data_IF_234318255928
#
_entry.id   IF_234318255928
#
_cell.length_a   1.000
_cell.length_b   1.000
_cell.length_c   1.000
_cell.angle_alpha   90.00
_cell.angle_beta   90.00
_cell.angle_gamma   90.00
#
_symmetry.space_group_name_H-M   'P 1'
#
loop_
_entity.id
_entity.type
_entity.pdbx_description
1 polymer ?
#
# COMPACT_ATOMS: atom_id res chain seq x y z
N UNK A 1 -17.91 -11.93 53.04
CA UNK A 1 -16.87 -11.73 51.86
C UNK A 1 -18.27 -11.76 50.70
N UNK A 2 -17.67 -10.63 50.34
CA UNK A 2 -18.57 -10.04 49.38
C UNK A 2 -17.44 -9.48 47.88
N UNK A 3 -17.80 -10.65 46.84
CA UNK A 3 -16.80 -10.09 45.46
C UNK A 3 -17.46 -8.75 44.56
N UNK A 4 -16.62 -7.88 44.91
CA UNK A 4 -16.73 -6.61 44.26
C UNK A 4 -15.79 -6.84 42.69
N UNK A 5 -16.64 -7.36 41.57
CA UNK A 5 -15.82 -7.77 40.59
C UNK A 5 -16.19 -5.99 39.75
N UNK A 6 -14.99 -5.34 39.17
CA UNK A 6 -14.86 -4.36 38.08
C UNK A 6 -15.69 -4.13 36.91
N UNK A 7 -16.75 -3.90 36.53
CA UNK A 7 -17.75 -3.44 35.59
C UNK A 7 -16.87 -2.32 35.02
N UNK A 8 -15.98 -1.55 35.08
CA UNK A 8 -15.47 -0.63 34.47
C UNK A 8 -14.78 -0.34 33.22
N UNK A 9 -14.59 -1.47 32.57
CA UNK A 9 -13.93 -1.52 31.20
C UNK A 9 -14.24 -1.72 30.12
N UNK A 10 -15.80 -2.43 30.31
CA UNK A 10 -16.65 -2.21 29.27
C UNK A 10 -17.75 -1.63 28.64
N UNK A 11 -18.19 -0.34 29.64
CA UNK A 11 -18.80 0.72 29.29
C UNK A 11 -17.95 2.04 28.54
N UNK A 12 -16.74 2.12 28.57
CA UNK A 12 -15.79 3.26 28.06
C UNK A 12 -15.80 2.55 26.46
N UNK A 13 -15.63 1.45 26.03
CA UNK A 13 -15.34 1.01 24.94
C UNK A 13 -16.38 1.16 23.54
N UNK A 14 -17.76 0.59 24.11
CA UNK A 14 -19.37 1.52 23.77
C UNK A 14 -19.63 2.43 23.60
N UNK A 15 -18.72 3.11 24.13
CA UNK A 15 -19.26 5.29 24.22
C UNK A 15 -18.05 5.33 23.13
N UNK A 16 -16.62 4.90 23.27
CA UNK A 16 -16.58 5.60 21.91
C UNK A 16 -16.38 5.16 20.80
N UNK A 17 -17.52 4.08 20.74
CA UNK A 17 -17.76 3.64 19.20
C UNK A 17 -19.31 4.28 18.58
N UNK A 18 -19.71 4.38 19.35
CA UNK A 18 -20.69 5.63 19.18
C UNK A 18 -20.94 7.24 18.84
N UNK A 19 -19.50 7.60 18.54
CA UNK A 19 -19.76 9.08 18.59
C UNK A 19 -18.59 9.17 17.14
N UNK A 20 -18.55 7.98 16.51
CA UNK A 20 -17.54 8.08 15.44
C UNK A 20 -18.40 7.65 14.27
N UNK A 21 -20.02 7.58 14.23
CA UNK A 21 -20.94 7.24 13.53
C UNK A 21 -21.64 8.64 12.75
N UNK A 22 -21.54 10.02 13.67
CA UNK A 22 -22.66 11.16 13.49
C UNK A 22 -22.14 12.35 12.70
N UNK A 23 -21.26 12.13 11.79
CA UNK A 23 -20.41 13.49 10.62
C UNK A 23 -20.43 12.84 9.50
N UNK A 24 -20.85 12.32 8.83
CA UNK A 24 -21.50 11.85 7.51
C UNK A 24 -22.49 12.26 7.05
N UNK A 25 -23.95 12.99 6.95
CA UNK A 25 -25.14 13.42 6.48
C UNK A 25 -25.29 14.92 6.61
N UNK A 26 -24.80 16.04 6.07
CA UNK A 26 -25.28 16.94 5.83
C UNK A 26 -24.09 17.83 4.77
N UNK A 27 -24.57 17.84 3.22
CA UNK A 27 -24.63 18.38 1.84
C UNK A 27 -24.65 18.18 0.91
N UNK A 28 -25.79 17.45 0.54
CA UNK A 28 -25.95 18.15 -0.72
C UNK A 28 -27.12 19.03 -1.53
N UNK A 29 -26.64 19.73 -2.45
CA UNK A 29 -27.93 20.36 -3.20
C UNK A 29 -26.31 20.86 -4.17
N UNK A 30 -25.89 20.43 -5.36
CA UNK A 30 -27.31 20.55 -6.38
C UNK A 30 -26.79 21.89 -7.40
N UNK A 31 -26.29 21.48 -8.15
CA UNK A 31 -26.58 22.15 -9.64
C UNK A 31 -26.14 21.45 -10.97
N UNK A 32 -27.46 20.83 -11.69
CA UNK A 32 -27.70 20.39 -12.77
C UNK A 32 -27.24 21.61 -14.07
N UNK A 33 -26.36 21.46 -15.05
CA UNK A 33 -26.21 22.49 -16.03
C UNK A 33 -26.02 21.69 -17.77
N UNK A 34 -27.02 22.56 -18.22
CA UNK A 34 -27.48 21.74 -19.31
C UNK A 34 -26.20 21.27 -20.93
N UNK A 35 -26.60 20.46 -21.30
CA UNK A 35 -26.49 19.99 -22.43
C UNK A 35 -26.49 20.79 -24.00
N UNK A 36 -25.39 21.19 -24.76
CA UNK A 36 -25.76 21.84 -25.68
C UNK A 36 -24.83 20.71 -26.98
N UNK A 37 -25.89 19.98 -27.49
CA UNK A 37 -25.48 19.80 -28.35
C UNK A 37 -25.13 20.46 -30.30
N UNK A 38 -24.14 20.59 -30.46
CA UNK A 38 -23.93 20.65 -31.92
C UNK A 38 -23.21 19.79 -32.78
N UNK A 39 -23.98 19.21 -33.52
CA UNK A 39 -23.76 18.15 -35.17
C UNK A 39 -23.76 18.83 -36.25
N UNK A 40 -23.37 18.68 -37.62
CA UNK A 40 -21.99 18.43 -37.87
C UNK A 40 -21.84 19.11 -39.33
N UNK A 41 -20.41 18.75 -39.55
CA UNK A 41 -20.18 19.15 -41.12
C UNK A 41 -19.33 18.47 -41.39
N UNK A 42 -19.77 17.50 -42.99
CA UNK A 42 -19.31 16.59 -43.79
C UNK A 42 -18.08 17.59 -44.66
N UNK A 43 -17.12 17.23 -44.40
CA UNK A 43 -16.48 16.88 -46.14
C UNK A 43 -15.33 16.26 -46.08
N UNK A 44 -15.13 15.22 -47.07
CA UNK A 44 -14.36 14.20 -47.55
C UNK A 44 -13.33 14.42 -47.71
N UNK A 45 -11.97 13.35 -47.75
CA UNK A 45 -10.38 13.09 -48.56
C UNK A 45 -9.71 12.22 -48.06
N UNK A 46 -9.81 11.05 -48.73
CA UNK A 46 -8.61 10.23 -49.03
C UNK A 46 -7.79 9.76 -47.95
N UNK A 47 -8.00 8.16 -47.86
CA UNK A 47 -7.21 7.04 -47.80
C UNK A 47 -5.64 6.78 -47.91
N UNK A 48 -4.89 7.20 -46.91
CA UNK A 48 -3.65 6.78 -46.63
C UNK A 48 -3.53 6.01 -45.64
N UNK A 49 -2.95 4.79 -45.82
CA UNK A 49 -3.09 3.21 -45.36
C UNK A 49 -1.76 3.49 -44.62
N UNK A 50 -1.88 3.98 -43.39
CA UNK A 50 -0.51 3.88 -42.43
C UNK A 50 -0.82 2.56 -41.23
N UNK A 51 0.36 2.26 -41.33
CA UNK A 51 0.69 0.85 -40.69
C UNK A 51 0.62 0.87 -39.32
N UNK A 52 -0.31 0.18 -38.65
CA UNK A 52 -0.39 0.41 -37.53
C UNK A 52 0.70 -0.64 -37.15
N UNK A 53 1.63 0.74 -36.36
CA UNK A 53 3.08 -0.17 -35.55
C UNK A 53 2.46 -0.73 -34.53
N UNK A 54 2.97 -1.96 -34.50
CA UNK A 54 2.43 -2.81 -32.89
C UNK A 54 3.89 -1.59 -32.02
N UNK A 55 2.95 -1.57 -30.58
CA UNK A 55 3.66 -1.15 -29.51
C UNK A 55 4.97 -2.14 -29.23
N UNK A 56 5.93 -1.63 -29.53
CA UNK A 56 7.25 -2.56 -29.37
C UNK A 56 7.26 -2.83 -27.60
N UNK A 57 7.27 -3.87 -27.01
CA UNK A 57 7.33 -4.45 -25.78
C UNK A 57 8.81 -3.77 -25.54
N UNK A 58 9.47 -2.93 -25.48
CA UNK A 58 10.43 -2.00 -24.83
C UNK A 58 10.58 -0.85 -24.08
N UNK A 59 8.87 -0.92 -22.95
CA UNK A 59 9.07 -0.30 -22.25
C UNK A 59 9.25 -0.10 -21.06
N UNK A 60 10.22 -1.59 -20.63
CA UNK A 60 11.24 -1.78 -19.72
C UNK A 60 12.35 -1.05 -19.01
N UNK A 61 13.06 0.07 -20.12
CA UNK A 61 14.11 0.67 -20.06
C UNK A 61 14.49 2.06 -19.22
N UNK A 62 13.08 2.23 -18.53
CA UNK A 62 13.26 3.76 -18.20
C UNK A 62 12.90 3.71 -16.86
N UNK A 63 13.12 2.18 -15.75
CA UNK A 63 13.78 2.76 -14.46
C UNK A 63 14.85 2.91 -14.38
N UNK A 64 15.55 4.02 -13.77
CA UNK A 64 16.80 3.38 -13.59
C UNK A 64 17.80 2.50 -12.89
N UNK A 65 18.53 1.86 -13.40
CA UNK A 65 19.15 0.29 -12.95
C UNK A 65 19.83 0.76 -11.95
N UNK A 66 19.38 1.02 -10.44
CA UNK A 66 20.29 1.29 -9.39
C UNK A 66 20.56 0.07 -9.00
N UNK A 67 21.83 -0.44 -9.20
CA UNK A 67 21.98 -1.57 -8.19
C UNK A 67 21.59 -2.42 -7.65
N UNK A 68 21.40 -3.63 -7.41
CA UNK A 68 20.31 -4.10 -5.87
C UNK A 68 21.02 -3.91 -4.92
N UNK A 69 20.98 -3.59 -3.83
CA UNK A 69 21.26 -2.77 -2.99
C UNK A 69 20.80 -3.07 -1.24
N UNK A 70 20.12 -4.31 -1.46
CA UNK A 70 19.49 -4.78 -0.28
C UNK A 70 19.61 -6.77 -0.68
N UNK A 71 19.13 -6.96 0.91
CA UNK A 71 18.54 -8.41 1.08
C UNK A 71 17.80 -9.19 0.26
N UNK A 72 16.65 -8.25 -0.88
CA UNK A 72 15.57 -8.89 -1.76
C UNK A 72 16.33 -9.13 -3.02
N UNK A 73 17.70 -8.44 -3.10
CA UNK A 73 18.26 -9.12 -4.38
C UNK A 73 17.72 -10.38 -4.90
N UNK A 74 17.33 -11.19 -6.10
CA UNK A 74 16.77 -12.22 -6.28
C UNK A 74 15.65 -13.26 -5.97
N UNK A 75 14.89 -12.39 -5.35
CA UNK A 75 13.49 -13.18 -4.77
C UNK A 75 12.77 -12.88 -6.22
N UNK A 76 12.03 -14.10 -6.79
CA UNK A 76 11.81 -13.91 -7.75
C UNK A 76 10.37 -14.42 -7.85
N UNK A 77 9.40 -13.33 -8.02
CA UNK A 77 8.42 -12.88 -7.73
C UNK A 77 7.27 -13.22 -8.77
N UNK A 78 6.07 -13.92 -8.64
CA UNK A 78 5.26 -14.20 -9.55
C UNK A 78 4.73 -12.90 -9.63
N UNK A 79 3.89 -12.77 -11.12
CA UNK A 79 2.75 -11.47 -11.72
C UNK A 79 2.21 -11.33 -10.68
N UNK A 80 1.66 -12.19 -9.79
CA UNK A 80 0.22 -12.23 -8.80
C UNK A 80 0.90 -11.90 -8.07
N UNK A 81 2.16 -12.37 -7.22
CA UNK A 81 2.70 -11.60 -5.93
C UNK A 81 3.22 -10.38 -6.43
N UNK A 82 3.32 -9.93 -7.43
CA UNK A 82 3.86 -8.34 -7.62
C UNK A 82 2.76 -7.28 -7.66
N UNK A 83 1.49 -8.31 -8.08
CA UNK A 83 0.29 -7.43 -8.21
C UNK A 83 -0.15 -7.35 -6.44
N UNK A 84 0.09 -8.35 -5.77
CA UNK A 84 -0.47 -8.16 -4.73
C UNK A 84 0.47 -7.36 -3.44
N UNK A 85 2.23 -7.15 -3.94
CA UNK A 85 2.94 -6.15 -2.95
C UNK A 85 2.36 -4.85 -3.25
N UNK A 86 1.95 -4.58 -4.57
CA UNK A 86 1.53 -3.01 -4.73
C UNK A 86 0.26 -3.02 -4.30
N UNK A 87 -0.70 -4.07 -4.13
CA UNK A 87 -2.08 -3.83 -3.36
C UNK A 87 -1.78 -3.40 -1.66
N UNK A 88 -0.96 -4.37 -1.25
CA UNK A 88 -0.81 -4.17 -0.02
C UNK A 88 0.00 -2.51 0.42
N UNK A 89 1.13 -2.13 -0.65
CA UNK A 89 1.95 -0.62 -0.67
C UNK A 89 0.85 0.26 -0.77
N UNK A 90 -0.03 -0.08 -1.63
CA UNK A 90 -1.24 1.34 -1.82
C UNK A 90 -2.24 1.33 -0.05
N UNK A 91 -2.31 -0.15 -0.02
CA UNK A 91 -3.18 -0.07 1.40
C UNK A 91 -2.82 0.87 2.56
N UNK A 92 -1.36 1.10 2.49
CA UNK A 92 -0.31 1.07 3.97
C UNK A 92 0.26 2.00 3.35
N UNK A 93 0.87 2.74 2.15
CA UNK A 93 1.27 3.58 2.04
C UNK A 93 1.50 5.12 0.65
N UNK A 94 0.06 4.40 0.14
CA UNK A 94 -0.12 5.21 -1.29
C UNK A 94 0.24 6.86 -0.97
N UNK A 95 0.00 7.53 0.20
CA UNK A 95 0.14 8.33 0.54
C UNK A 95 1.66 9.40 0.94
N UNK A 96 2.56 8.42 1.24
CA UNK A 96 4.06 8.45 1.78
C UNK A 96 4.67 8.78 0.47
N UNK A 97 5.96 9.20 0.74
CA UNK A 97 6.71 9.91 -0.02
C UNK A 97 7.16 8.27 -0.95
N UNK A 98 7.82 8.57 -2.06
CA UNK A 98 8.07 7.38 -2.94
C UNK A 98 8.67 6.37 -2.06
N UNK A 99 10.31 6.81 -1.81
CA UNK A 99 10.85 6.00 -0.76
C UNK A 99 9.90 5.76 0.56
N UNK A 100 8.73 6.00 0.72
CA UNK A 100 8.27 5.28 2.52
C UNK A 100 7.35 4.50 1.72
N UNK A 101 6.48 4.05 0.48
CA UNK A 101 6.37 3.37 -0.21
C UNK A 101 7.08 1.86 -0.59
N UNK A 102 8.50 2.34 -1.17
CA UNK A 102 9.50 1.32 -1.34
C UNK A 102 10.07 0.50 0.00
N UNK A 103 9.65 1.59 0.92
CA UNK A 103 10.05 0.98 1.99
C UNK A 103 9.32 -0.26 2.79
N UNK A 104 7.62 0.62 2.70
CA UNK A 104 7.25 -0.73 2.68
C UNK A 104 6.92 -1.95 2.15
N UNK A 105 7.20 -1.95 0.93
CA UNK A 105 7.08 -2.95 -0.14
C UNK A 105 8.70 -4.05 0.29
N UNK A 106 9.68 -3.30 0.88
CA UNK A 106 10.84 -4.27 1.14
C UNK A 106 10.69 -4.87 2.51
N UNK A 107 9.91 -4.55 3.68
CA UNK A 107 9.57 -5.20 4.76
C UNK A 107 8.55 -6.43 4.57
N UNK A 108 7.76 -6.13 3.65
CA UNK A 108 7.20 -7.25 3.36
C UNK A 108 8.03 -8.73 2.87
N UNK A 109 9.33 -8.08 1.90
CA UNK A 109 10.08 -8.88 0.93
C UNK A 109 11.37 -9.94 2.48
N UNK A 110 11.25 -8.81 2.87
CA UNK A 110 12.23 -8.55 4.41
C UNK A 110 11.68 -9.87 5.01
N UNK A 111 10.38 -10.08 5.44
CA UNK A 111 9.53 -10.92 6.02
C UNK A 111 9.54 -12.17 5.46
N UNK A 112 9.17 -12.26 3.66
CA UNK A 112 9.39 -13.49 3.23
C UNK A 112 10.80 -14.05 3.26
N UNK A 113 11.72 -13.21 3.16
CA UNK A 113 13.23 -14.06 3.04
C UNK A 113 13.00 -14.37 4.57
N UNK A 114 13.16 -13.75 5.93
CA UNK A 114 13.18 -13.94 7.19
C UNK A 114 12.57 -15.50 7.33
N UNK A 115 11.19 -16.10 6.83
CA UNK A 115 10.41 -16.76 6.75
C UNK A 115 9.80 -17.45 8.00
N UNK A 116 9.69 -18.49 8.70
CA UNK A 116 9.38 -18.96 9.63
C UNK A 116 8.19 -18.27 9.88
N UNK A 117 8.11 -17.98 11.14
CA UNK A 117 6.70 -17.17 11.90
C UNK A 117 5.84 -15.84 10.64
N UNK A 118 6.67 -15.40 9.83
CA UNK A 118 6.46 -14.58 9.01
C UNK A 118 5.55 -15.22 7.70
N UNK A 119 6.23 -16.03 7.28
CA UNK A 119 5.61 -16.88 5.81
C UNK A 119 6.74 -16.38 5.19
N UNK A 120 6.55 -17.53 3.54
CA UNK A 120 7.68 -17.66 2.55
C UNK A 120 6.81 -17.21 1.29
N UNK A 121 6.08 -16.67 1.19
CA UNK A 121 5.38 -16.20 0.18
C UNK A 121 4.71 -14.91 0.78
N UNK A 122 5.01 -13.77 -0.35
CA UNK A 122 4.55 -12.68 -0.47
C UNK A 122 2.85 -13.21 0.02
N UNK A 123 2.03 -13.88 0.04
CA UNK A 123 1.02 -14.27 0.25
C UNK A 123 0.48 -14.49 1.67
N UNK A 124 1.00 -15.32 2.01
CA UNK A 124 1.41 -15.48 3.58
C UNK A 124 1.47 -14.55 4.26
N UNK A 125 3.07 -13.76 3.74
CA UNK A 125 2.71 -12.47 5.04
C UNK A 125 1.74 -11.92 5.06
N UNK A 126 1.55 -11.34 3.83
CA UNK A 126 0.28 -10.26 3.88
C UNK A 126 -0.97 -10.91 4.45
N UNK A 127 -1.49 -11.80 3.91
CA UNK A 127 -2.57 -12.59 4.45
C UNK A 127 -2.72 -13.03 6.03
N UNK A 128 -1.60 -12.84 6.84
CA UNK A 128 -1.29 -13.28 8.25
C UNK A 128 -2.52 -12.33 8.92
N UNK A 129 -3.14 -13.14 9.74
CA UNK A 129 -4.51 -12.29 11.25
C UNK A 129 -3.18 -11.31 11.71
N UNK A 130 -4.10 -10.16 11.54
CA UNK A 130 -3.49 -8.94 12.16
C UNK A 130 -2.16 -8.59 11.79
N UNK A 131 -1.42 -8.75 10.81
CA UNK A 131 -0.69 -7.92 10.12
C UNK A 131 -1.20 -6.50 9.25
N UNK A 132 -1.52 -6.52 8.72
CA UNK A 132 -1.70 -5.58 8.00
C UNK A 132 -3.20 -4.76 8.23
N UNK A 133 -3.85 -3.94 8.21
CA UNK A 133 -5.13 -3.18 8.37
C UNK A 133 -5.72 -3.33 7.18
N UNK A 134 -5.18 -2.86 5.76
CA UNK A 134 -5.46 -2.96 4.37
C UNK A 134 -6.39 -4.56 4.56
N UNK A 135 -6.05 -5.27 4.73
CA UNK A 135 -6.36 -6.71 4.75
C UNK A 135 -7.66 -6.78 5.18
N UNK A 136 -7.86 -6.38 6.88
CA UNK A 136 -8.70 -6.18 7.70
C UNK A 136 -9.46 -5.50 7.36
N UNK A 137 -9.73 -4.08 6.51
CA UNK A 137 -10.52 -3.27 6.14
C UNK A 137 -11.43 -2.86 4.66
N UNK A 138 -10.14 -4.03 4.10
CA UNK A 138 -11.01 -3.90 2.54
C UNK A 138 -9.95 -3.36 2.01
N UNK A 139 -9.34 -2.20 2.42
CA UNK A 139 -8.72 -1.36 1.65
C UNK A 139 -7.65 -2.14 0.28
N UNK A 140 -7.18 -3.38 0.81
CA UNK A 140 -6.10 -4.40 -0.16
C UNK A 140 -6.72 -4.58 -1.68
N UNK A 141 -8.31 -4.13 -1.84
CA UNK A 141 -8.96 -4.64 -2.78
C UNK A 141 -9.06 -3.01 -3.91
N UNK A 142 -8.62 -2.06 -3.36
CA UNK A 142 -8.61 -0.69 -3.89
C UNK A 142 -7.07 -1.11 -5.25
N UNK A 143 -7.62 -0.70 -6.22
CA UNK A 143 -6.62 -0.38 -7.44
C UNK A 143 -5.35 0.44 -6.56
N UNK A 144 -4.02 -0.47 -7.39
CA UNK A 144 -3.01 0.52 -6.97
C UNK A 144 -2.85 1.37 -7.73
N UNK A 145 -2.05 2.78 -7.26
CA UNK A 145 -1.71 4.02 -7.76
C UNK A 145 -0.38 3.35 -8.60
N UNK A 146 -0.47 4.49 -9.92
CA UNK A 146 0.98 4.29 -10.55
C UNK A 146 2.12 4.25 -9.90
N UNK A 147 2.19 5.23 -8.59
CA UNK A 147 3.55 5.43 -7.47
C UNK A 147 3.71 4.04 -6.74
N UNK A 148 2.48 3.28 -6.73
CA UNK A 148 3.07 2.00 -5.78
C UNK A 148 3.38 1.05 -6.50
N UNK A 149 2.78 1.10 -7.66
CA UNK A 149 2.97 0.06 -8.61
C UNK A 149 4.83 -0.06 -9.17
N UNK A 150 5.22 0.90 -9.62
CA UNK A 150 6.72 1.20 -9.39
C UNK A 150 7.21 0.44 -8.23
N UNK A 151 6.88 0.92 -6.90
CA UNK A 151 7.47 0.99 -5.89
C UNK A 151 7.75 -0.41 -5.62
N UNK A 152 6.35 -1.75 -5.61
CA UNK A 152 6.82 -2.52 -5.39
C UNK A 152 7.41 -3.25 -6.66
N UNK A 153 7.91 -2.77 -7.98
CA UNK A 153 8.60 -3.00 -8.71
C UNK A 153 10.49 -3.15 -8.69
N UNK A 154 10.29 -1.66 -7.94
CA UNK A 154 11.97 -1.25 -7.30
C UNK A 154 12.14 -1.76 -6.19
N UNK A 155 10.83 -2.33 -5.05
CA UNK A 155 11.41 -3.15 -4.54
C UNK A 155 11.61 -4.69 -4.38
N UNK A 156 11.00 -5.11 -5.21
CA UNK A 156 11.67 -6.78 -6.16
C UNK A 156 12.76 -6.59 -6.46
N UNK A 157 13.19 -5.56 -6.97
CA UNK A 157 14.37 -5.69 -8.02
C UNK A 157 15.50 -5.18 -6.24
N UNK A 158 15.51 -5.11 -5.21
CA UNK A 158 16.70 -5.34 -4.40
C UNK A 158 16.41 -4.28 -3.64
N UNK A 159 15.50 -3.57 -3.99
CA UNK A 159 16.01 -1.55 -3.08
C UNK A 159 15.08 -2.02 -2.20
N UNK A 160 15.68 -1.91 -0.54
CA UNK A 160 15.88 -1.57 0.62
C UNK A 160 16.29 -0.64 1.27
N UNK A 161 15.35 0.94 1.12
CA UNK A 161 15.67 1.58 2.46
C UNK A 161 15.64 1.65 3.70
N UNK A 162 15.27 0.67 3.63
CA UNK A 162 15.07 -0.01 5.94
C UNK A 162 16.46 -0.60 5.71
N UNK A 163 17.65 -0.91 5.64
CA UNK A 163 18.18 -1.75 5.62
C UNK A 163 18.12 -3.23 6.05
N UNK A 164 17.03 -3.65 5.68
CA UNK A 164 16.04 -5.15 6.72
C UNK A 164 15.29 -4.97 7.68
N UNK A 165 14.44 -4.09 7.63
CA UNK A 165 13.44 -3.58 9.05
C UNK A 165 12.51 -5.00 8.87
N UNK A 166 12.08 -5.64 9.68
CA UNK A 166 10.91 -6.03 9.33
C UNK A 166 9.82 -6.32 10.18
N UNK A 167 9.29 -4.57 10.53
CA UNK A 167 8.42 -4.01 11.62
C UNK A 167 8.36 -1.94 10.94
N UNK A 168 7.03 -2.12 10.32
CA UNK A 168 6.98 -0.28 10.50
C UNK A 168 5.55 -0.14 11.07
N UNK A 169 5.69 1.04 11.59
CA UNK A 169 3.95 1.79 12.24
C UNK A 169 4.61 2.95 12.03
N UNK A 170 3.24 3.54 12.56
CA UNK A 170 3.36 4.96 12.79
C UNK A 170 2.85 6.23 14.01
N UNK A 171 4.08 6.74 14.53
CA UNK A 171 4.22 6.85 16.07
C UNK A 171 2.98 7.68 16.76
N UNK A 172 2.40 8.25 15.45
CA UNK A 172 0.80 9.00 16.56
C UNK A 172 -0.02 8.58 16.46
N UNK A 173 -0.28 7.05 16.13
CA UNK A 173 -1.04 5.56 16.02
C UNK A 173 -1.02 5.01 16.72
N UNK A 174 0.27 4.51 17.04
CA UNK A 174 0.81 3.12 18.20
C UNK A 174 1.11 3.44 19.10
N UNK A 175 0.45 2.95 20.19
CA UNK A 175 0.69 2.84 21.55
C UNK A 175 1.41 1.86 21.95
N UNK A 176 2.22 0.74 21.12
CA UNK A 176 2.78 -0.59 21.57
C UNK A 176 3.89 -0.35 22.27
N UNK A 177 4.30 -0.73 23.68
CA UNK A 177 5.65 -0.39 23.97
C UNK A 177 6.59 -1.58 23.38
N UNK A 178 5.99 -2.79 23.24
CA UNK A 178 6.67 -3.54 21.97
C UNK A 178 7.37 -3.01 20.91
N UNK A 179 6.49 -2.29 20.08
CA UNK A 179 6.89 -1.28 18.78
C UNK A 179 8.46 -0.74 19.33
N UNK A 180 7.70 0.46 20.20
CA UNK A 180 8.68 1.30 20.81
C UNK A 180 9.67 0.86 21.31
N UNK A 181 10.15 -0.26 21.36
CA UNK A 181 11.51 -0.63 22.43
C UNK A 181 12.31 -1.34 21.17
N UNK A 182 11.95 -1.86 20.18
CA UNK A 182 12.67 -2.36 18.94
C UNK A 182 13.79 -1.29 18.78
N UNK A 183 14.99 -1.57 17.81
CA UNK A 183 15.78 -0.86 17.48
C UNK A 183 15.11 -0.37 16.50
N UNK A 184 15.43 1.24 16.58
CA UNK A 184 14.89 1.93 15.30
C UNK A 184 16.12 1.96 14.20
N UNK A 185 15.79 1.61 12.77
CA UNK A 185 16.46 1.51 11.61
C UNK A 185 16.46 2.94 10.84
N UNK A 186 15.46 3.83 10.86
CA UNK A 186 14.86 4.46 9.98
C UNK A 186 13.90 5.10 9.98
N UNK A 187 13.47 6.69 9.41
CA UNK A 187 12.42 7.04 9.99
C UNK A 187 12.26 7.68 8.21
N UNK A 188 11.17 7.03 7.76
CA UNK A 188 10.58 7.74 5.97
C UNK A 188 8.85 8.04 6.28
N UNK A 189 8.65 9.52 5.77
CA UNK A 189 7.13 9.98 5.95
C UNK A 189 6.85 10.18 7.30
N UNK A 190 5.41 9.36 7.51
CA UNK A 190 5.23 9.46 8.82
C UNK A 190 5.08 7.55 9.34
N UNK A 191 6.27 6.80 9.05
CA UNK A 191 6.81 5.57 9.18
C UNK A 191 7.80 5.48 9.56
N UNK A 192 7.94 4.88 11.43
CA UNK A 192 9.00 4.25 11.87
C UNK A 192 9.30 2.71 11.36
N UNK A 193 10.86 2.51 10.72
CA UNK A 193 10.74 1.33 10.45
C UNK A 193 11.75 0.39 11.53
N UNK A 194 11.83 -0.74 12.06
CA UNK A 194 12.42 -1.14 13.33
C UNK A 194 12.47 -2.93 12.84
N UNK A 195 13.94 -3.02 13.76
CA UNK A 195 14.38 -4.64 13.74
C UNK A 195 12.93 -5.49 14.07
#
# INVERSE_FOLDING_TARGET
MTNHESSTGRDSFRRFVALVLLVVILSGTGMVAAAQVLEPATTGGENTASSVAQPDATADSDIPRVAPLGPNAGLKLTPQEMDLLAHIINGESRGEPFLGQVAVGAVVLNRVRAGGEYGSTVAEVIYRPGQFEPVRNGQINLSPTESCLLAARVAAQGQDPTGGALYFWQPDKTFSAYLWSRPLKIEIGCHRFTE
#
